data_IF_647203151784
#
_entry.id   IF_647203151784
#
_cell.length_a   1.000
_cell.length_b   1.000
_cell.length_c   1.000
_cell.angle_alpha   90.00
_cell.angle_beta   90.00
_cell.angle_gamma   90.00
#
_symmetry.space_group_name_H-M   'P 1'
#
loop_
_entity.id
_entity.type
_entity.pdbx_description
1 polymer ?
#
# COMPACT_ATOMS: atom_id res chain seq x y z
N UNK A 1 -8.18 -13.35 -30.12
CA UNK A 1 -8.05 -11.88 -30.06
C UNK A 1 -7.53 -11.15 -29.13
N UNK A 2 -6.43 -10.32 -28.97
CA UNK A 2 -6.14 -10.07 -28.06
C UNK A 2 -6.10 -8.58 -28.25
N UNK A 3 -7.24 -7.31 -27.92
CA UNK A 3 -7.16 -6.13 -27.80
C UNK A 3 -6.99 -5.46 -26.46
N UNK A 4 -6.08 -5.65 -26.04
CA UNK A 4 -5.42 -4.66 -24.72
C UNK A 4 -4.77 -4.05 -25.11
N UNK A 5 -5.60 -2.78 -25.21
CA UNK A 5 -4.70 -1.13 -25.06
C UNK A 5 -6.38 -0.60 -24.27
N UNK A 6 -6.15 -0.22 -23.22
CA UNK A 6 -6.73 0.81 -22.46
C UNK A 6 -5.73 1.78 -21.90
N UNK A 7 -4.60 2.30 -22.35
CA UNK A 7 -4.13 3.21 -21.71
C UNK A 7 -4.66 4.72 -21.90
N UNK A 8 -5.32 5.33 -20.19
CA UNK A 8 -5.89 6.54 -20.25
C UNK A 8 -6.77 6.46 -20.80
N UNK A 9 -7.99 6.97 -19.66
CA UNK A 9 -8.10 8.19 -19.19
C UNK A 9 -8.51 7.89 -17.31
N UNK A 10 -7.77 8.74 -16.83
CA UNK A 10 -8.19 9.51 -15.53
C UNK A 10 -7.91 11.09 -15.67
N UNK A 11 -8.70 12.02 -15.92
CA UNK A 11 -9.15 13.04 -15.63
C UNK A 11 -9.53 13.51 -13.94
N UNK A 12 -9.54 12.52 -13.28
CA UNK A 12 -11.05 12.39 -12.13
C UNK A 12 -12.38 11.81 -12.53
N UNK A 13 -12.13 10.54 -12.23
CA UNK A 13 -13.57 9.38 -12.05
C UNK A 13 -14.34 9.07 -9.96
N UNK A 14 -14.88 9.16 -9.86
CA UNK A 14 -15.76 8.70 -8.99
C UNK A 14 -16.03 7.52 -9.17
N UNK A 15 -15.38 6.69 -8.15
CA UNK A 15 -15.51 5.05 -8.05
C UNK A 15 -16.79 4.90 -7.36
N UNK A 16 -17.01 5.67 -5.88
CA UNK A 16 -17.71 5.22 -5.00
C UNK A 16 -18.43 6.44 -4.37
N UNK A 17 -19.70 6.79 -4.87
CA UNK A 17 -20.22 8.11 -3.97
C UNK A 17 -20.94 7.77 -2.72
N UNK A 18 -20.52 7.84 -1.53
CA UNK A 18 -20.53 7.63 -0.10
C UNK A 18 -21.68 8.70 0.19
N UNK A 19 -22.08 8.40 1.81
CA UNK A 19 -22.69 9.39 2.36
C UNK A 19 -21.91 11.05 2.82
N UNK A 20 -21.16 10.42 3.57
CA UNK A 20 -19.36 11.45 3.90
C UNK A 20 -18.25 11.43 3.33
N UNK A 21 -18.09 10.36 2.49
CA UNK A 21 -16.80 10.05 1.96
C UNK A 21 -17.18 9.82 0.00
N UNK A 22 -16.27 9.91 -0.36
CA UNK A 22 -16.45 9.44 -1.96
C UNK A 22 -14.64 9.13 -2.29
N UNK A 23 -14.93 8.08 -2.78
CA UNK A 23 -13.82 7.23 -3.47
C UNK A 23 -13.20 7.60 -5.36
N UNK A 24 -12.39 7.91 -5.30
CA UNK A 24 -11.96 9.21 -6.34
C UNK A 24 -10.79 8.28 -7.21
N UNK A 25 -11.15 7.96 -8.23
CA UNK A 25 -9.52 7.58 -9.33
C UNK A 25 -8.71 9.01 -9.81
N UNK A 26 -8.12 9.59 -9.55
CA UNK A 26 -7.45 10.95 -10.34
C UNK A 26 -6.26 10.86 -10.95
N UNK A 27 -6.05 11.55 -12.17
CA UNK A 27 -4.34 11.88 -12.38
C UNK A 27 -4.24 13.33 -12.95
N UNK A 28 -5.55 14.31 -11.91
CA UNK A 28 -4.89 16.05 -12.28
C UNK A 28 -3.52 16.12 -11.12
N UNK A 29 -3.20 17.04 -11.56
CA UNK A 29 -1.96 17.47 -10.94
C UNK A 29 -2.51 17.93 -9.68
N UNK A 30 -3.59 19.03 -9.49
CA UNK A 30 -4.06 19.60 -8.21
C UNK A 30 -4.34 18.94 -7.48
N UNK A 31 -4.78 17.39 -7.79
CA UNK A 31 -5.24 16.47 -6.63
C UNK A 31 -3.87 15.51 -6.20
N UNK A 32 -2.37 15.84 -7.07
CA UNK A 32 -1.44 14.57 -7.22
C UNK A 32 -0.80 15.36 -6.11
N UNK A 33 -0.84 16.96 -6.32
CA UNK A 33 0.17 17.94 -5.23
C UNK A 33 -0.35 17.66 -4.22
N UNK A 34 -2.07 17.93 -4.14
CA UNK A 34 -2.99 17.53 -2.45
C UNK A 34 -2.34 16.53 -1.86
N UNK A 35 -2.04 15.58 -2.55
CA UNK A 35 -2.22 13.87 -2.16
C UNK A 35 -0.35 14.07 -1.95
N UNK A 36 0.42 14.58 -2.42
CA UNK A 36 1.92 14.48 -1.81
C UNK A 36 1.99 15.46 -0.21
N UNK A 37 0.76 16.30 -0.81
CA UNK A 37 1.33 17.02 1.10
C UNK A 37 0.84 16.30 2.05
N UNK A 38 -0.51 15.24 1.65
CA UNK A 38 -0.97 14.70 2.67
C UNK A 38 -0.19 13.59 3.07
N UNK A 39 0.70 12.90 1.90
CA UNK A 39 1.55 12.25 2.20
C UNK A 39 2.57 12.55 3.19
N UNK A 40 3.31 13.54 2.73
CA UNK A 40 4.12 14.35 3.62
C UNK A 40 4.04 14.32 5.09
N UNK A 41 2.92 14.86 5.28
CA UNK A 41 2.18 15.19 6.59
C UNK A 41 2.14 13.99 7.47
N UNK A 42 1.58 12.98 7.11
CA UNK A 42 1.22 11.83 7.71
C UNK A 42 2.55 11.02 7.84
N UNK A 43 3.40 10.90 6.60
CA UNK A 43 4.71 9.39 6.90
C UNK A 43 5.83 10.47 8.32
N UNK A 44 5.38 12.21 8.45
CA UNK A 44 6.76 13.29 9.08
C UNK A 44 6.27 12.88 10.97
N UNK A 45 4.82 12.26 10.57
CA UNK A 45 4.14 12.25 11.99
C UNK A 45 4.10 10.89 12.75
N UNK A 46 4.24 9.65 11.46
CA UNK A 46 4.42 8.61 11.47
C UNK A 46 5.39 7.83 11.87
N UNK A 47 5.26 7.26 13.45
CA UNK A 47 6.72 6.24 13.76
C UNK A 47 7.52 5.74 12.93
N UNK A 48 8.57 5.97 13.05
CA UNK A 48 10.23 5.42 11.63
C UNK A 48 9.89 5.95 10.41
N UNK A 49 8.72 6.79 10.13
CA UNK A 49 9.21 7.26 8.86
C UNK A 49 9.57 8.61 8.72
N UNK A 50 9.77 9.46 9.96
CA UNK A 50 10.25 11.06 10.21
C UNK A 50 11.17 11.40 9.66
N UNK A 51 12.48 10.54 9.78
CA UNK A 51 13.19 11.29 9.08
C UNK A 51 14.13 11.25 7.49
N UNK A 52 12.85 10.51 6.76
CA UNK A 52 12.44 10.46 5.56
C UNK A 52 12.06 11.90 5.08
N UNK A 53 11.15 12.35 5.93
CA UNK A 53 10.56 14.00 5.64
C UNK A 53 11.80 14.60 5.99
N UNK A 54 12.47 14.43 6.48
CA UNK A 54 13.37 16.20 7.41
C UNK A 54 14.50 16.49 5.89
N UNK A 55 14.40 16.00 5.41
CA UNK A 55 15.21 16.33 4.30
C UNK A 55 14.38 17.14 3.11
N UNK A 56 12.90 17.14 2.97
CA UNK A 56 11.91 17.49 1.94
C UNK A 56 11.91 19.03 2.41
N UNK A 57 12.09 19.76 1.16
CA UNK A 57 12.47 20.94 2.23
C UNK A 57 10.65 21.85 0.79
N UNK A 58 10.06 21.33 0.19
CA UNK A 58 8.96 21.64 -0.61
C UNK A 58 7.54 21.14 0.01
N UNK A 59 7.98 20.63 1.10
CA UNK A 59 6.72 19.95 1.67
C UNK A 59 5.60 18.47 1.18
N UNK A 60 6.50 18.03 0.12
CA UNK A 60 5.47 16.86 -0.89
C UNK A 60 6.55 14.92 -0.66
N UNK A 61 5.79 14.35 -0.25
CA UNK A 61 5.96 13.06 -0.74
C UNK A 61 5.94 12.74 -2.05
N UNK A 62 7.21 13.05 -3.00
CA UNK A 62 6.96 12.75 -4.18
C UNK A 62 8.27 12.11 -4.66
N UNK A 63 7.71 11.12 -5.79
CA UNK A 63 8.65 10.44 -6.77
C UNK A 63 8.85 10.40 -8.11
N UNK A 64 9.73 10.17 -9.19
CA UNK A 64 9.45 9.59 -10.41
C UNK A 64 8.01 8.50 -10.98
N UNK A 65 7.55 8.13 -9.91
CA UNK A 65 6.87 7.32 -9.68
C UNK A 65 5.20 8.05 -10.22
N UNK A 66 5.12 9.19 -9.27
CA UNK A 66 3.79 9.19 -9.47
C UNK A 66 2.97 9.90 -10.96
N UNK A 67 4.03 10.36 -11.78
CA UNK A 67 3.46 10.59 -12.95
C UNK A 67 3.17 9.24 -13.83
N UNK A 68 3.30 7.97 -13.48
CA UNK A 68 3.00 6.80 -14.05
C UNK A 68 1.94 5.77 -13.34
N UNK A 69 1.64 6.42 -12.30
CA UNK A 69 0.25 6.05 -11.53
C UNK A 69 -0.95 6.53 -11.81
N UNK A 70 -2.05 5.95 -11.28
CA UNK A 70 -3.33 6.34 -10.90
C UNK A 70 -3.49 6.34 -9.59
N UNK A 71 -3.64 8.03 -9.11
CA UNK A 71 -3.87 7.76 -7.74
C UNK A 71 -5.83 7.91 -7.27
N UNK A 72 -5.63 7.00 -6.51
CA UNK A 72 -7.02 6.82 -5.49
C UNK A 72 -6.96 7.30 -4.18
N UNK A 73 -8.07 8.33 -4.09
CA UNK A 73 -8.21 9.70 -3.27
C UNK A 73 -9.81 9.34 -2.60
N UNK A 74 -9.43 9.67 -1.21
CA UNK A 74 -10.50 9.46 -0.46
C UNK A 74 -11.10 10.97 -0.19
N UNK A 75 -12.08 11.86 -0.59
CA UNK A 75 -12.46 12.83 -0.21
C UNK A 75 -13.10 13.05 0.83
N UNK A 76 -13.82 13.62 1.96
CA UNK A 76 -14.33 13.61 2.82
C UNK A 76 -15.28 14.95 2.23
N UNK A 77 -16.71 14.73 1.89
CA UNK A 77 -17.64 15.79 0.95
C UNK A 77 -18.08 16.52 2.01
N UNK A 78 -18.25 16.44 3.49
CA UNK A 78 -18.52 17.61 4.20
C UNK A 78 -17.43 18.81 4.34
N UNK A 79 -15.85 18.80 4.03
CA UNK A 79 -15.05 19.75 4.18
C UNK A 79 -14.19 19.57 2.46
N UNK A 80 -15.08 19.16 1.57
CA UNK A 80 -14.34 18.99 0.37
C UNK A 80 -12.60 18.31 0.65
N UNK A 81 -12.46 18.40 1.61
CA UNK A 81 -10.53 18.08 1.52
C UNK A 81 -10.65 16.50 0.94
N UNK A 82 -9.28 15.93 0.76
CA UNK A 82 -8.57 14.84 0.64
C UNK A 82 -8.30 14.63 1.74
N UNK A 83 -8.45 13.50 2.40
CA UNK A 83 -8.30 12.81 3.85
C UNK A 83 -7.26 11.58 3.16
N UNK A 84 -7.39 10.81 2.63
CA UNK A 84 -6.46 8.90 2.29
C UNK A 84 -6.12 9.25 0.90
N UNK A 85 -5.60 8.34 0.58
CA UNK A 85 -5.07 8.19 -0.56
C UNK A 85 -3.97 6.38 -0.43
N UNK A 86 -3.88 6.22 -1.90
CA UNK A 86 -3.02 4.99 -2.11
C UNK A 86 -2.47 5.46 -3.56
N UNK A 87 -1.15 5.06 -4.04
CA UNK A 87 -0.84 5.23 -5.13
C UNK A 87 -0.85 3.50 -6.14
N UNK A 88 -1.88 4.09 -7.22
CA UNK A 88 -1.36 2.47 -8.05
C UNK A 88 -0.95 2.39 -9.57
N UNK A 89 0.58 1.67 -9.73
CA UNK A 89 0.82 1.63 -10.53
C UNK A 89 0.45 0.43 -11.52
N UNK A 90 -0.60 0.60 -12.20
CA UNK A 90 -0.77 -0.06 -13.48
C UNK A 90 0.24 -0.84 -14.52
N UNK A 91 0.33 -1.67 -15.10
CA UNK A 91 0.53 -2.80 -15.74
C UNK A 91 1.68 -1.82 -16.88
N UNK A 92 1.02 -0.86 -17.44
CA UNK A 92 1.49 -0.20 -19.00
C UNK A 92 2.08 0.89 -18.37
N UNK A 93 1.61 1.37 -16.81
CA UNK A 93 2.33 2.51 -15.84
C UNK A 93 3.67 2.10 -15.55
N UNK A 94 3.78 0.94 -15.09
CA UNK A 94 5.25 0.41 -15.22
C UNK A 94 6.37 0.23 -16.12
N UNK A 95 5.17 -0.31 -16.98
CA UNK A 95 6.08 -0.36 -18.68
C UNK A 95 6.98 1.10 -18.91
N UNK A 96 6.04 2.14 -18.42
CA UNK A 96 6.51 3.39 -19.25
C UNK A 96 7.57 4.31 -17.93
N UNK A 97 7.27 3.93 -16.81
CA UNK A 97 8.29 4.42 -15.68
C UNK A 97 10.01 3.65 -15.70
N UNK A 98 9.71 2.39 -16.73
CA UNK A 98 11.14 1.87 -16.67
C UNK A 98 10.98 0.30 -15.75
N UNK A 99 10.00 -0.10 -15.00
CA UNK A 99 10.08 -0.90 -13.67
C UNK A 99 8.96 -0.67 -13.07
N UNK A 100 8.78 -1.55 -12.20
CA UNK A 100 8.31 -1.45 -10.57
C UNK A 100 9.28 -0.66 -9.84
N UNK A 101 8.12 0.05 -8.42
CA UNK A 101 8.68 0.70 -7.58
C UNK A 101 9.73 -0.67 -6.45
N UNK A 102 8.99 -1.42 -6.74
CA UNK A 102 9.34 -3.05 -6.03
C UNK A 102 10.77 -3.57 -6.22
N UNK A 103 10.92 -2.99 -7.58
CA UNK A 103 12.10 -3.86 -8.77
C UNK A 103 13.35 -3.09 -8.22
N UNK A 104 13.13 -1.82 -7.35
CA UNK A 104 14.01 -1.19 -7.13
C UNK A 104 14.78 -1.83 -5.61
N UNK A 105 13.81 -2.73 -4.53
CA UNK A 105 13.76 -3.44 -3.50
C UNK A 105 14.27 -4.83 -3.36
N UNK A 106 13.91 -5.22 -4.77
CA UNK A 106 13.81 -7.05 -4.98
C UNK A 106 14.06 -7.29 -6.66
N UNK A 107 14.82 -8.80 -6.77
CA UNK A 107 14.65 -9.42 -7.73
C UNK A 107 13.37 -9.76 -7.91
N UNK A 108 12.22 -9.50 -8.72
CA UNK A 108 10.86 -9.79 -9.15
C UNK A 108 10.56 -10.78 -10.64
N UNK A 109 11.65 -11.55 -10.46
CA UNK A 109 12.09 -12.85 -11.95
C UNK A 109 10.64 -13.27 -12.03
N UNK A 110 10.53 -13.89 -10.47
CA UNK A 110 9.66 -15.11 -10.27
C UNK A 110 7.96 -14.71 -10.49
N UNK A 111 7.54 -13.43 -10.98
CA UNK A 111 6.72 -12.88 -11.02
C UNK A 111 6.32 -12.64 -12.46
N UNK A 112 7.10 -12.60 -13.17
CA UNK A 112 7.49 -12.60 -15.14
C UNK A 112 5.82 -12.63 -15.06
N UNK A 113 5.40 -14.21 -15.09
CA UNK A 113 4.30 -14.94 -15.63
C UNK A 113 2.79 -14.12 -15.53
N UNK A 114 2.35 -13.42 -14.25
CA UNK A 114 1.74 -12.88 -13.52
C UNK A 114 1.73 -11.46 -13.92
N UNK A 115 3.05 -10.55 -14.03
CA UNK A 115 2.94 -9.18 -14.36
C UNK A 115 2.17 -8.62 -15.08
N UNK A 116 1.44 -9.21 -16.37
CA UNK A 116 0.68 -8.13 -16.68
C UNK A 116 -0.93 -8.14 -16.21
N UNK A 117 -1.20 -8.98 -15.23
CA UNK A 117 -2.16 -9.18 -14.68
C UNK A 117 -2.35 -8.10 -12.74
N UNK A 118 -0.74 -8.07 -12.88
CA UNK A 118 -0.25 -7.48 -11.51
C UNK A 118 -0.37 -5.79 -11.24
N UNK A 119 -0.76 -4.93 -10.75
CA UNK A 119 -0.76 -3.72 -10.12
C UNK A 119 0.39 -4.08 -9.08
N UNK A 120 1.23 -2.62 -8.72
CA UNK A 120 1.81 -2.20 -7.88
C UNK A 120 0.80 -1.07 -6.90
N UNK A 121 0.93 -1.30 -5.64
CA UNK A 121 0.09 0.01 -4.67
C UNK A 121 0.77 0.23 -3.40
N UNK A 122 1.11 1.17 -3.40
CA UNK A 122 1.94 1.68 -2.36
C UNK A 122 1.32 3.21 -1.94
N UNK A 123 1.90 4.03 -1.05
CA UNK A 123 2.14 5.24 -0.62
C UNK A 123 0.60 5.35 -0.36
N UNK A 124 0.01 4.67 0.98
CA UNK A 124 -1.19 4.07 1.39
C UNK A 124 -1.21 5.00 2.70
N UNK A 125 -1.68 6.16 2.61
CA UNK A 125 -1.90 6.91 4.30
C UNK A 125 -3.67 7.40 4.32
N UNK A 126 -3.79 8.24 5.62
CA UNK A 126 -5.26 8.13 5.92
C UNK A 126 -5.10 9.35 7.25
N UNK A 127 -5.53 10.41 6.73
CA UNK A 127 -5.23 11.98 7.97
C UNK A 127 -5.79 11.10 8.91
N UNK A 128 -5.09 11.65 10.15
CA UNK A 128 -5.05 10.93 11.63
C UNK A 128 -6.99 11.45 11.84
N UNK A 129 -7.36 12.17 11.66
CA UNK A 129 -8.64 12.69 12.40
C UNK A 129 -9.91 12.06 11.28
N UNK A 130 -9.54 10.50 10.34
CA UNK A 130 -10.25 10.59 9.20
C UNK A 130 -10.12 8.68 9.62
N UNK A 131 -9.31 8.49 10.30
CA UNK A 131 -8.53 6.76 10.74
C UNK A 131 -9.75 6.22 11.11
N UNK A 132 -10.24 5.66 10.51
CA UNK A 132 -11.78 4.61 10.56
C UNK A 132 -11.84 3.52 9.97
N UNK A 133 -12.63 2.43 10.38
CA UNK A 133 -12.92 1.49 9.33
C UNK A 133 -13.59 1.11 8.32
N UNK A 134 -14.26 2.77 8.26
CA UNK A 134 -14.79 3.16 7.33
C UNK A 134 -14.17 3.52 6.07
N UNK A 135 -13.64 4.41 5.81
CA UNK A 135 -12.48 4.15 5.05
C UNK A 135 -11.30 3.71 4.89
N UNK A 136 -10.88 2.64 5.59
CA UNK A 136 -10.19 1.83 5.49
C UNK A 136 -10.89 0.89 4.12
N UNK A 137 -12.36 0.60 4.51
CA UNK A 137 -13.24 -0.07 4.01
C UNK A 137 -13.69 0.66 2.13
N UNK A 138 -13.65 1.82 1.96
CA UNK A 138 -13.58 2.45 1.12
C UNK A 138 -12.63 2.66 0.30
N UNK A 139 -11.53 2.41 1.07
CA UNK A 139 -10.07 1.97 0.08
C UNK A 139 -9.89 1.09 0.09
N UNK A 140 -10.22 -0.30 0.13
CA UNK A 140 -10.25 -1.56 -0.11
C UNK A 140 -11.22 -1.88 -1.33
N UNK A 141 -12.33 -1.15 -1.18
CA UNK A 141 -13.50 -1.15 -2.16
C UNK A 141 -13.44 -0.47 -3.03
N UNK A 142 -12.58 0.83 -3.44
CA UNK A 142 -11.94 1.06 -4.62
C UNK A 142 -11.11 0.59 -5.30
N UNK A 143 -10.11 -0.23 -4.49
CA UNK A 143 -8.97 -1.12 -5.14
C UNK A 143 -9.54 -2.28 -5.78
N UNK A 144 -10.77 -2.84 -5.64
CA UNK A 144 -11.76 -3.59 -5.72
C UNK A 144 -12.10 -3.45 -7.67
N UNK A 145 -12.81 -1.82 -7.00
CA UNK A 145 -13.46 -1.09 -8.26
C UNK A 145 -12.71 -1.06 -9.15
N UNK A 146 -11.27 -0.86 -8.98
CA UNK A 146 -10.13 -0.37 -10.06
C UNK A 146 -10.02 -1.66 -10.60
N UNK A 147 -9.67 -2.61 -9.88
CA UNK A 147 -9.33 -4.29 -10.38
C UNK A 147 -10.41 -4.67 -11.16
N UNK A 148 -11.50 -4.25 -11.08
CA UNK A 148 -12.53 -5.22 -12.11
C UNK A 148 -12.56 -3.92 -13.32
N UNK A 149 -12.55 -2.81 -13.34
CA UNK A 149 -12.38 -1.75 -14.63
C UNK A 149 -11.49 -2.16 -15.03
N UNK A 150 -9.94 -2.80 -14.38
CA UNK A 150 -8.79 -2.54 -15.55
C UNK A 150 -8.54 -4.19 -15.68
N UNK A 151 -9.14 -4.77 -15.20
CA UNK A 151 -9.06 -6.69 -15.44
C UNK A 151 -7.87 -6.92 -14.42
N UNK A 152 -7.61 -6.42 -13.65
CA UNK A 152 -6.48 -6.43 -13.08
C UNK A 152 -7.03 -7.95 -11.80
N UNK A 153 -5.66 -8.76 -11.43
CA UNK A 153 -6.16 -10.17 -10.81
C UNK A 153 -5.30 -9.36 -8.97
N UNK A 154 -3.82 -9.22 -9.27
CA UNK A 154 -2.41 -9.23 -8.01
C UNK A 154 -2.45 -7.61 -7.85
N UNK A 155 -2.49 -7.57 -6.78
CA UNK A 155 -2.09 -6.27 -6.47
C UNK A 155 -1.04 -6.40 -5.32
N UNK A 156 0.05 -5.95 -5.60
CA UNK A 156 1.41 -5.98 -4.96
C UNK A 156 1.98 -4.86 -4.29
N UNK A 157 2.65 -5.14 -3.27
CA UNK A 157 3.83 -4.20 -2.83
C UNK A 157 4.80 -4.46 -2.03
N UNK A 158 5.08 -3.30 -0.99
CA UNK A 158 5.90 -3.39 0.57
C UNK A 158 5.33 -2.77 1.34
N UNK A 159 4.77 -3.73 3.03
CA UNK A 159 4.45 -3.07 3.89
C UNK A 159 5.92 -3.07 4.48
N UNK A 160 5.99 -2.12 5.46
CA UNK A 160 6.85 -1.57 6.00
C UNK A 160 7.02 -2.01 7.35
N UNK A 161 8.24 -2.33 7.74
CA UNK A 161 7.95 -2.56 9.42
C UNK A 161 9.36 -2.11 9.85
N UNK A 162 9.09 -0.70 11.30
CA UNK A 162 10.39 0.00 11.91
C UNK A 162 10.95 -1.52 12.06
N UNK A 163 12.38 -1.19 12.36
CA UNK A 163 13.51 -2.24 13.09
C UNK A 163 13.18 -1.56 14.39
N UNK A 164 12.96 -0.68 14.81
CA UNK A 164 12.85 -0.05 16.41
C UNK A 164 11.35 0.31 16.43
N UNK A 165 10.89 -0.16 17.57
CA UNK A 165 9.90 0.31 18.38
C UNK A 165 9.90 0.66 20.33
N UNK A 166 9.37 1.38 20.07
CA UNK A 166 9.82 1.65 21.65
C UNK A 166 9.20 0.27 22.96
N UNK A 167 9.69 0.40 23.76
CA UNK A 167 9.65 -1.00 24.50
C UNK A 167 10.20 -2.27 24.03
N UNK A 168 10.54 -2.37 23.14
CA UNK A 168 11.27 -3.92 22.56
C UNK A 168 12.30 -3.94 21.73
N UNK A 169 13.19 -4.59 21.78
CA UNK A 169 14.37 -5.44 21.58
C UNK A 169 14.09 -4.72 19.92
N UNK A 170 15.22 -4.39 19.09
CA UNK A 170 15.25 -3.97 17.54
C UNK A 170 15.58 -5.28 17.07
N UNK A 171 14.35 -5.50 16.09
CA UNK A 171 14.13 -6.04 14.99
C UNK A 171 13.04 -7.05 15.69
N UNK A 172 12.75 -6.93 16.67
CA UNK A 172 11.34 -8.07 17.45
C UNK A 172 10.16 -8.14 17.01
N UNK A 173 10.04 -7.09 16.78
CA UNK A 173 8.55 -6.45 15.55
C UNK A 173 8.70 -7.61 14.09
N UNK A 174 9.89 -7.17 13.27
CA UNK A 174 10.08 -7.07 12.31
C UNK A 174 10.51 -9.05 12.47
N UNK A 175 10.96 -10.03 13.67
CA UNK A 175 10.78 -10.73 13.51
C UNK A 175 9.34 -11.79 14.02
N UNK A 176 8.75 -11.08 14.64
CA UNK A 176 7.29 -12.10 14.83
C UNK A 176 6.51 -11.46 13.75
N UNK A 177 6.60 -10.69 12.86
CA UNK A 177 5.42 -10.59 11.78
C UNK A 177 6.33 -11.68 11.03
N UNK A 178 7.44 -11.51 10.60
CA UNK A 178 8.36 -12.44 9.63
C UNK A 178 7.88 -13.83 10.38
N UNK A 179 7.87 -14.78 10.87
CA UNK A 179 7.32 -15.97 11.66
C UNK A 179 5.99 -16.26 11.53
N UNK A 180 5.49 -14.81 11.84
CA UNK A 180 3.70 -15.50 11.27
C UNK A 180 3.31 -15.73 9.39
N UNK A 181 3.78 -14.78 9.15
CA UNK A 181 3.47 -14.59 7.43
C UNK A 181 4.14 -15.66 7.00
N UNK A 182 5.63 -16.43 7.21
CA UNK A 182 5.91 -17.37 6.74
C UNK A 182 5.48 -18.61 7.56
N UNK A 183 4.59 -18.65 8.47
CA UNK A 183 3.77 -19.71 8.73
C UNK A 183 2.96 -19.82 8.03
N UNK A 184 1.66 -19.06 8.04
CA UNK A 184 0.44 -18.75 7.77
C UNK A 184 0.19 -17.97 6.37
N UNK A 185 0.96 -16.94 5.55
CA UNK A 185 0.58 -16.43 4.59
C UNK A 185 2.02 -16.91 3.53
N UNK A 186 1.96 -17.67 3.29
CA UNK A 186 3.53 -17.62 2.42
C UNK A 186 2.39 -17.87 0.69
N UNK A 187 3.06 -16.66 0.13
CA UNK A 187 2.64 -17.06 -1.51
C UNK A 187 3.11 -18.26 -2.53
N UNK A 188 2.93 -18.77 -3.65
CA UNK A 188 3.33 -19.87 -4.55
C UNK A 188 4.66 -19.01 -4.37
N UNK A 189 5.30 -17.85 -5.54
CA UNK A 189 5.77 -17.15 -5.93
C UNK A 189 7.16 -16.59 -4.42
N UNK A 190 8.27 -16.58 -4.95
CA UNK A 190 9.02 -15.85 -4.54
C UNK A 190 9.94 -14.58 -4.86
N UNK A 191 10.27 -13.63 -4.60
CA UNK A 191 10.88 -12.47 -4.77
C UNK A 191 12.02 -12.10 -3.81
N UNK A 192 13.37 -11.98 -3.58
CA UNK A 192 14.70 -12.03 -3.76
C UNK A 192 14.79 -10.44 -3.07
N UNK A 193 15.27 -9.86 -1.91
CA UNK A 193 15.27 -8.66 -1.51
C UNK A 193 16.91 -8.39 -2.21
N UNK A 194 16.86 -7.07 -2.70
CA UNK A 194 18.07 -6.61 -2.71
C UNK A 194 19.30 -6.24 -1.54
N UNK A 195 18.51 -5.61 -0.64
CA UNK A 195 19.32 -5.04 0.63
C UNK A 195 18.46 -6.15 1.88
N UNK A 196 19.37 -7.20 2.46
CA UNK A 196 18.94 -8.23 3.01
C UNK A 196 18.98 -7.84 4.43
N UNK A 197 17.57 -7.84 5.13
CA UNK A 197 17.55 -7.41 6.97
C UNK A 197 18.69 -8.69 7.35
N UNK A 198 19.55 -8.23 7.92
CA UNK A 198 20.57 -8.84 9.45
C UNK A 198 19.82 -9.90 10.12
N UNK A 199 20.62 -11.20 10.57
CA UNK A 199 20.07 -11.80 11.45
C UNK A 199 19.49 -11.21 13.08
N UNK A 200 18.17 -11.58 13.01
CA UNK A 200 17.61 -11.04 14.23
C UNK A 200 17.64 -12.10 15.22
N UNK A 201 18.65 -11.83 16.32
CA UNK A 201 19.11 -12.67 17.40
C UNK A 201 17.10 -12.11 18.62
N UNK A 202 16.80 -11.10 18.39
CA UNK A 202 15.82 -10.41 19.34
C UNK A 202 14.84 -11.59 19.62
N UNK A 203 13.99 -12.01 20.50
CA UNK A 203 12.87 -12.64 20.89
C UNK A 203 11.40 -12.23 19.89
N UNK A 204 10.85 -12.56 19.42
CA UNK A 204 9.34 -11.87 18.55
C UNK A 204 8.49 -11.63 19.92
N UNK A 205 8.42 -9.98 19.28
CA UNK A 205 7.71 -9.06 19.72
C UNK A 205 6.09 -9.93 19.99
N UNK A 206 4.94 -8.92 20.71
CA UNK A 206 3.43 -9.55 20.82
C UNK A 206 2.93 -8.65 19.21
N UNK A 207 1.99 -9.63 18.94
CA UNK A 207 1.43 -8.77 17.47
C UNK A 207 0.51 -7.97 18.06
N UNK A 208 0.66 -7.60 19.25
CA UNK A 208 -0.02 -5.97 19.31
C UNK A 208 1.15 -4.76 18.64
N UNK A 209 2.26 -5.48 18.59
CA UNK A 209 3.46 -4.40 18.28
C UNK A 209 3.31 -4.65 16.64
N UNK A 210 2.56 -5.25 15.78
CA UNK A 210 2.32 -4.98 14.10
C UNK A 210 1.51 -3.47 13.96
N UNK A 211 2.17 -2.92 12.10
CA UNK A 211 1.62 -1.98 12.19
C UNK A 211 -0.02 -2.15 11.82
N UNK A 212 -0.63 -1.46 12.18
CA UNK A 212 -2.00 -1.76 11.56
C UNK A 212 -2.15 -1.84 9.94
N UNK A 213 -1.15 -1.46 9.04
CA UNK A 213 -1.33 -2.49 8.03
C UNK A 213 -1.27 -3.01 7.58
N UNK A 214 0.12 -3.79 8.17
CA UNK A 214 0.30 -5.25 8.24
C UNK A 214 -0.72 -6.02 8.48
N UNK A 215 -1.81 -5.68 9.54
CA UNK A 215 -2.70 -6.49 9.94
C UNK A 215 -3.89 -6.48 8.74
N UNK A 216 -4.26 -4.67 8.09
CA UNK A 216 -4.97 -4.95 7.48
C UNK A 216 -4.72 -6.19 6.08
N UNK A 217 -3.80 -5.89 6.03
CA UNK A 217 -3.35 -6.70 4.88
C UNK A 217 -3.57 -8.08 4.70
N UNK A 218 -3.11 -8.95 6.02
CA UNK A 218 -2.86 -10.31 6.37
C UNK A 218 -4.71 -10.39 6.85
N UNK A 219 -5.50 -9.46 7.06
CA UNK A 219 -6.83 -9.87 6.96
C UNK A 219 -7.54 -10.00 5.82
N UNK A 220 -7.49 -9.11 4.26
CA UNK A 220 -7.38 -9.52 3.32
C UNK A 220 -6.99 -10.40 2.50
N UNK A 221 -6.12 -11.40 3.33
CA UNK A 221 -5.54 -12.74 2.77
C UNK A 221 -4.78 -12.22 1.76
N UNK A 222 -3.47 -10.89 2.76
CA UNK A 222 -2.50 -10.99 1.44
C UNK A 222 -1.23 -12.13 1.80
N UNK A 223 -0.62 -12.78 0.85
CA UNK A 223 0.61 -13.52 1.09
C UNK A 223 1.86 -12.57 0.78
N UNK A 224 2.81 -13.13 1.54
CA UNK A 224 4.22 -12.83 1.32
C UNK A 224 4.85 -13.39 0.52
N UNK A 225 5.78 -12.73 -0.48
CA UNK A 225 6.50 -12.91 -1.61
C UNK A 225 7.58 -13.39 -0.89
N UNK A 226 8.24 -13.75 0.10
CA UNK A 226 9.88 -13.56 0.27
C UNK A 226 10.52 -13.06 1.67
N UNK A 227 11.30 -13.06 1.95
CA UNK A 227 12.14 -12.46 3.08
C UNK A 227 12.03 -10.61 2.45
N UNK A 228 12.32 -9.71 4.07
CA UNK A 228 11.89 -8.50 3.89
C UNK A 228 13.07 -7.29 3.45
N UNK A 229 13.20 -6.96 2.63
CA UNK A 229 14.54 -5.95 2.25
C UNK A 229 14.41 -5.15 3.27
N UNK A 230 15.85 -4.56 3.61
CA UNK A 230 16.24 -3.26 4.54
C UNK A 230 16.25 -2.12 3.70
N UNK A 231 15.30 -1.07 4.21
CA UNK A 231 16.00 -0.14 3.82
C UNK A 231 16.62 0.93 5.54
N UNK A 232 17.75 1.16 4.97
CA UNK A 232 18.61 2.25 6.02
C UNK A 232 18.17 3.94 6.33
N UNK A 233 17.38 4.14 4.75
CA UNK A 233 17.03 5.94 5.02
C UNK A 233 16.31 6.09 5.76
N UNK A 234 15.21 4.93 6.26
CA UNK A 234 13.73 4.71 7.01
C UNK A 234 13.93 3.95 8.06
N UNK A 235 15.08 3.10 8.44
CA UNK A 235 15.22 2.30 9.54
C UNK A 235 14.19 1.13 9.46
N UNK A 236 13.39 0.42 8.59
CA UNK A 236 12.34 -0.18 8.38
C UNK A 236 12.62 -1.70 7.63
N UNK A 237 12.11 -2.38 7.84
CA UNK A 237 11.99 -3.71 7.13
C UNK A 237 10.78 -3.94 6.13
N UNK A 238 11.06 -3.87 4.49
CA UNK A 238 10.22 -3.83 3.69
C UNK A 238 9.75 -5.41 3.74
N UNK A 239 8.44 -5.40 3.95
CA UNK A 239 7.73 -6.81 3.53
C UNK A 239 7.36 -6.91 2.51
N UNK A 240 7.51 -7.86 1.33
CA UNK A 240 7.16 -7.79 -0.18
C UNK A 240 5.56 -8.62 0.07
N UNK A 241 4.68 -8.10 -0.01
CA UNK A 241 3.43 -8.91 0.00
C UNK A 241 2.47 -8.76 -1.59
N UNK A 242 1.55 -9.51 -1.77
CA UNK A 242 0.79 -9.58 -2.86
C UNK A 242 -0.58 -10.32 -2.37
N UNK A 243 -2.01 -9.58 -2.77
CA UNK A 243 -2.83 -9.69 -2.76
C UNK A 243 -3.60 -10.40 -4.19
N UNK A 244 -4.17 -11.87 -3.97
CA UNK A 244 -5.41 -12.13 -5.43
C UNK A 244 -6.50 -11.84 -5.25
N UNK A 245 -7.28 -11.02 -5.85
CA UNK A 245 -8.46 -10.38 -5.69
C UNK A 245 -9.89 -11.58 -5.78
N UNK A 246 -9.28 -12.50 -6.39
CA UNK A 246 -10.22 -13.85 -5.88
C UNK A 246 -9.74 -14.47 -4.99
N UNK A 247 -9.47 -14.16 -4.02
CA UNK A 247 -9.35 -14.62 -2.12
C UNK A 247 -9.45 -13.38 -1.63
N UNK A 248 -10.14 -12.43 -1.98
CA UNK A 248 -10.18 -11.00 -1.02
C UNK A 248 -11.46 -12.12 0.41
N UNK A 249 -11.04 -11.43 1.43
CA UNK A 249 -11.53 -11.58 2.80
C UNK A 249 -13.32 -10.71 2.74
N UNK A 250 -14.00 -11.28 1.71
CA UNK A 250 -15.54 -10.85 1.61
C UNK A 250 -16.40 -10.15 2.85
N UNK A 251 -16.17 -11.00 3.96
CA UNK A 251 -16.99 -11.00 5.13
C UNK A 251 -15.87 -10.28 6.19
N UNK A 252 -14.36 -9.65 5.99
CA UNK A 252 -14.01 -8.64 6.35
C UNK A 252 -14.17 -6.74 6.16
N UNK A 253 -14.55 -7.29 4.73
CA UNK A 253 -15.13 -5.83 3.99
C UNK A 253 -16.58 -5.88 4.65
N UNK A 254 -17.48 -6.39 4.75
CA UNK A 254 -19.16 -6.61 5.40
C UNK A 254 -18.87 -5.68 6.72
N UNK A 255 -17.94 -6.61 7.20
CA UNK A 255 -17.73 -5.87 8.74
C UNK A 255 -17.13 -4.26 8.88
N UNK A 256 -16.02 -4.11 8.10
CA UNK A 256 -16.03 -2.66 7.89
C UNK A 256 -16.95 -1.78 7.48
N UNK A 257 -17.81 -2.29 6.60
CA UNK A 257 -18.89 -1.08 5.80
C UNK A 257 -20.42 -1.57 7.14
N UNK A 258 -20.09 -2.38 7.78
CA UNK A 258 -21.09 -1.66 8.78
C UNK A 258 -20.33 -1.25 10.03
N UNK A 259 -19.44 -1.02 10.55
CA UNK A 259 -18.87 -0.28 11.18
C UNK A 259 -18.91 1.23 10.90
N UNK A 260 -19.02 1.25 9.38
CA UNK A 260 -19.06 2.60 9.01
C UNK A 260 -20.18 3.61 8.50
N UNK A 261 -21.55 2.12 8.32
CA UNK A 261 -22.70 2.76 8.24
C UNK A 261 -23.18 2.68 9.58
N UNK A 262 -22.40 2.66 10.84
CA UNK A 262 -23.02 3.58 11.68
C UNK A 262 -22.42 4.87 12.42
N UNK A 263 -21.77 5.68 11.56
CA UNK A 263 -21.88 6.72 11.74
C UNK A 263 -22.82 7.38 10.95
#
# INVERSE_FOLDING_TARGET
MATLVIGRSPASETLIDGAEYEVVLTTRDEDIETVQRLRFEVFGSEPGFEASMAGVTDGRDADRFDEFCDHLIIRHKPSETIVGCYRILPPPGAIAAGGLYLATEFDLGALDHIRPETLEMGRACVHADHRSGGVLCLMWAGLLAYSDLRGIRYAMGAVSVPMQYEGYDRGATVRAVRELVDAKHRAEWTVTPRNRVEEITAAPASRRTFPPLVTGYLRMNAEILGAPSFDPVFDVADFPMIIDRTRFNVRYLERLQQAAGSL
#
